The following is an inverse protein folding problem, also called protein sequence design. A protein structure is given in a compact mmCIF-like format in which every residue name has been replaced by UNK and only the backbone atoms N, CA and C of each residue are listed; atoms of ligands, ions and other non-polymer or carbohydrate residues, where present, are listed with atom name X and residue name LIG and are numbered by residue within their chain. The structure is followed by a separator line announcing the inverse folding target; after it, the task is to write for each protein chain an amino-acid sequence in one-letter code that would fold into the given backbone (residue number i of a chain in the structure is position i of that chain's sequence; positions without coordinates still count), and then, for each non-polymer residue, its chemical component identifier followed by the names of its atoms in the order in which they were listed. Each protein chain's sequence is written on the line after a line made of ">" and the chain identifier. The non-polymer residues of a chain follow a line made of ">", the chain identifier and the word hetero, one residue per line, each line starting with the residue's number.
data_IF_138488028888
#
_entry.id   IF_138488028888
#
_cell.length_a   1.000
_cell.length_b   1.000
_cell.length_c   1.000
_cell.angle_alpha   90.00
_cell.angle_beta   90.00
_cell.angle_gamma   90.00
#
_symmetry.space_group_name_H-M   'P 1'
#
loop_
_entity.id
_entity.type
_entity.pdbx_description
1 polymer ?
#
# COMPACT_ATOMS: atom_id res chain seq x y z
N UNK A 1 -24.48 0.88 -0.09
CA UNK A 1 -23.41 1.29 0.15
C UNK A 1 -22.40 0.09 1.26
N UNK A 2 -21.38 -0.87 0.53
CA UNK A 2 -20.68 -1.59 1.34
C UNK A 2 -19.84 -0.77 2.68
N UNK A 3 -20.52 -1.12 4.31
CA UNK A 3 -19.81 -1.12 5.14
C UNK A 3 -18.52 -1.52 5.46
N UNK A 4 -17.49 -1.07 5.66
CA UNK A 4 -16.19 -1.17 5.83
C UNK A 4 -16.17 -0.77 7.44
N UNK A 5 -15.58 -2.02 8.21
CA UNK A 5 -15.40 -2.00 9.75
C UNK A 5 -14.45 -0.42 9.97
N UNK A 6 -14.56 0.59 10.79
CA UNK A 6 -13.51 1.31 11.13
C UNK A 6 -12.07 0.77 11.48
N UNK A 7 -12.39 -0.48 12.11
CA UNK A 7 -11.19 -1.22 12.59
C UNK A 7 -10.10 -1.82 11.60
N UNK A 8 -10.99 -1.81 10.16
CA UNK A 8 -10.37 -2.78 9.18
C UNK A 8 -9.49 -1.27 8.31
N UNK A 9 -10.22 0.08 8.46
CA UNK A 9 -9.51 0.84 8.03
C UNK A 9 -8.24 1.28 8.49
N UNK A 10 -8.22 1.08 9.71
CA UNK A 10 -7.22 1.54 10.99
C UNK A 10 -5.66 0.29 10.58
N UNK A 11 -6.46 -0.81 10.50
CA UNK A 11 -5.27 -1.85 10.22
C UNK A 11 -4.86 -1.50 8.93
N UNK A 12 -5.42 -1.53 7.84
CA UNK A 12 -4.84 -1.00 6.88
C UNK A 12 -3.97 0.12 6.48
N UNK A 13 -4.68 1.28 7.58
CA UNK A 13 -3.59 2.27 7.63
C UNK A 13 -2.46 1.73 8.10
N UNK A 14 -2.63 1.04 9.37
CA UNK A 14 -0.72 0.72 10.05
C UNK A 14 0.30 0.08 9.15
N UNK A 15 -0.41 -0.43 8.07
CA UNK A 15 0.50 -1.24 7.55
C UNK A 15 1.33 0.03 5.94
N UNK A 16 2.58 -0.33 6.44
CA UNK A 16 3.67 0.79 5.58
C UNK A 16 3.80 0.25 4.64
N UNK A 17 4.11 0.88 3.43
CA UNK A 17 3.89 0.60 1.95
C UNK A 17 5.67 -0.23 2.05
N UNK A 18 6.61 -0.05 2.68
CA UNK A 18 7.80 -1.06 1.95
C UNK A 18 7.57 -2.36 3.34
N UNK A 19 6.57 -2.43 3.69
CA UNK A 19 6.18 -3.80 4.10
C UNK A 19 5.39 -4.49 3.33
N UNK A 20 4.63 -3.92 2.62
CA UNK A 20 3.77 -4.27 1.59
C UNK A 20 4.54 -4.53 0.50
N UNK A 21 5.23 -3.95 -0.53
CA UNK A 21 6.43 -4.15 -1.13
C UNK A 21 7.44 -5.62 -1.16
N UNK A 22 7.55 -5.55 0.15
CA UNK A 22 8.40 -6.43 0.43
C UNK A 22 8.00 -7.52 0.46
N UNK A 23 6.81 -7.81 0.64
CA UNK A 23 6.24 -9.22 0.98
C UNK A 23 5.41 -9.50 -0.22
N UNK A 24 4.84 -8.67 -0.86
CA UNK A 24 3.64 -9.03 -2.02
C UNK A 24 4.52 -8.34 -3.03
N UNK A 25 5.45 -7.60 -3.90
CA UNK A 25 5.74 -6.80 -4.82
C UNK A 25 7.54 -6.84 -4.59
N UNK A 26 8.18 -7.86 -4.21
CA UNK A 26 9.47 -7.52 -3.97
C UNK A 26 10.98 -7.44 -5.40
N UNK A 27 10.09 -7.65 -6.30
CA UNK A 27 10.89 -7.02 -7.61
C UNK A 27 10.45 -5.91 -7.72
N UNK A 28 9.17 -5.65 -7.48
CA UNK A 28 9.18 -4.00 -8.04
C UNK A 28 9.66 -3.22 -6.99
N UNK A 29 10.22 -3.47 -5.60
CA UNK A 29 11.59 -3.23 -4.90
C UNK A 29 12.84 -2.82 -5.40
N UNK A 30 13.22 -1.33 -5.40
CA UNK A 30 14.62 -1.77 -5.99
C UNK A 30 15.38 -0.55 -4.64
N UNK A 31 16.23 -0.92 -4.67
CA UNK A 31 16.99 -0.31 -2.93
C UNK A 31 17.62 0.93 -3.95
N UNK A 32 17.63 1.97 -3.39
CA UNK A 32 18.12 3.30 -3.85
C UNK A 32 19.26 3.70 -3.16
N UNK A 33 19.38 4.10 -1.84
CA UNK A 33 20.84 4.33 -1.19
C UNK A 33 20.39 4.51 0.27
N UNK A 34 21.01 4.42 1.26
CA UNK A 34 20.70 4.12 2.29
C UNK A 34 19.62 3.83 3.17
N UNK A 35 18.81 4.34 3.51
CA UNK A 35 17.28 3.66 3.46
C UNK A 35 15.84 4.03 2.85
N UNK A 36 16.51 4.83 1.54
CA UNK A 36 15.57 5.07 0.92
C UNK A 36 15.35 3.84 -0.33
N UNK A 37 14.36 3.23 -0.89
CA UNK A 37 14.13 2.22 -1.70
C UNK A 37 12.98 3.20 -2.81
N UNK A 38 13.01 2.65 -4.17
CA UNK A 38 12.74 3.24 -5.10
C UNK A 38 11.43 1.98 -5.87
N UNK A 39 10.17 1.99 -6.74
CA UNK A 39 9.98 1.40 -7.11
C UNK A 39 10.66 1.00 -8.83
N UNK A 40 10.11 -0.18 -9.15
CA UNK A 40 11.24 -0.20 -10.69
C UNK A 40 10.24 0.32 -11.59
N UNK A 41 9.21 0.28 -11.65
CA UNK A 41 7.92 0.40 -12.51
C UNK A 41 7.83 2.46 -12.73
N UNK A 42 8.32 2.70 -11.07
CA UNK A 42 8.07 4.69 -10.43
C UNK A 42 9.41 4.90 -10.20
N UNK A 43 10.80 4.99 -10.78
CA UNK A 43 11.73 5.76 -10.83
C UNK A 43 11.99 6.54 -9.69
N UNK A 44 10.88 7.93 -9.87
CA UNK A 44 10.44 8.84 -9.02
C UNK A 44 9.30 8.90 -8.04
N UNK A 45 9.12 7.50 -7.72
CA UNK A 45 8.64 7.23 -6.45
C UNK A 45 9.67 6.81 -5.01
N UNK A 46 9.77 7.31 -4.09
CA UNK A 46 10.68 7.41 -3.04
C UNK A 46 10.22 7.29 -1.82
N UNK A 47 10.30 6.33 -1.12
CA UNK A 47 9.83 5.61 0.06
C UNK A 47 11.05 5.71 0.88
N UNK A 48 10.90 6.79 2.12
CA UNK A 48 11.68 6.55 3.13
C UNK A 48 11.04 6.76 4.56
N UNK A 49 11.64 6.01 5.79
CA UNK A 49 10.99 6.15 6.79
C UNK A 49 9.89 6.05 7.39
N UNK A 50 9.25 4.61 6.62
CA UNK A 50 7.72 5.10 6.84
C UNK A 50 6.74 5.65 6.04
N UNK A 51 7.30 6.62 5.06
CA UNK A 51 6.83 7.82 4.13
C UNK A 51 6.66 7.24 2.66
N UNK A 52 6.11 7.70 1.51
CA UNK A 52 6.19 7.83 0.23
C UNK A 52 6.14 8.74 -0.22
N UNK A 53 6.78 9.50 -1.38
CA UNK A 53 6.11 10.28 -2.18
C UNK A 53 6.88 9.98 -3.56
N UNK A 54 5.63 9.85 -4.61
CA UNK A 54 6.09 9.87 -6.64
C UNK A 54 6.28 11.63 -6.49
N UNK A 55 7.33 12.08 -6.66
CA UNK A 55 7.93 13.43 -6.90
C UNK A 55 7.50 14.22 -8.32
N UNK A 56 7.31 13.03 -9.45
CA UNK A 56 6.87 13.59 -10.83
C UNK A 56 5.20 14.01 -10.55
N UNK A 57 4.48 13.01 -9.91
CA UNK A 57 3.19 13.79 -9.61
C UNK A 57 2.58 14.43 -8.24
N UNK A 58 3.94 14.59 -7.45
CA UNK A 58 3.78 15.22 -6.41
C UNK A 58 2.51 15.25 -5.44
N UNK A 59 2.38 13.27 -5.83
CA UNK A 59 1.81 13.04 -4.55
C UNK A 59 2.27 11.88 -3.57
N UNK A 60 2.02 11.92 -2.62
CA UNK A 60 2.31 11.70 -1.13
C UNK A 60 1.72 10.77 -0.14
N UNK A 61 1.81 9.71 0.41
CA UNK A 61 1.71 9.18 1.67
C UNK A 61 2.59 8.68 2.81
N UNK A 62 1.70 7.93 3.69
CA UNK A 62 2.08 7.21 4.85
C UNK A 62 1.81 5.57 4.35
N UNK A 63 0.98 5.35 4.45
CA UNK A 63 0.18 4.25 4.69
C UNK A 63 0.19 3.21 3.27
N UNK A 64 0.63 2.25 2.93
CA UNK A 64 0.33 1.20 1.76
C UNK A 64 -0.77 1.45 1.05
N UNK A 65 -2.06 1.79 1.61
CA UNK A 65 -3.33 2.00 1.12
C UNK A 65 -3.55 3.12 0.23
N UNK A 66 -2.98 4.45 0.91
CA UNK A 66 -2.90 5.32 0.23
C UNK A 66 -1.97 5.40 -1.35
N UNK A 67 -0.98 4.16 -1.29
CA UNK A 67 -0.65 3.89 -2.26
C UNK A 67 -1.13 3.11 -3.63
N UNK A 68 -2.35 1.79 -3.01
CA UNK A 68 -2.96 1.58 -3.75
C UNK A 68 -3.88 2.20 -4.44
N UNK A 69 -4.48 3.05 -3.73
CA UNK A 69 -5.64 4.11 -4.13
C UNK A 69 -5.38 5.17 -5.59
N UNK A 70 -4.00 5.74 -4.99
CA UNK A 70 -3.14 6.94 -5.62
C UNK A 70 -2.04 6.52 -6.73
N UNK A 71 -1.60 5.05 -6.74
CA UNK A 71 -0.57 4.56 -7.72
C UNK A 71 -1.27 3.76 -8.24
N UNK A 72 -1.43 2.73 -7.99
CA UNK A 72 -1.84 1.76 -8.86
C UNK A 72 -3.89 1.92 -9.12
N UNK A 73 -4.35 2.93 -8.50
CA UNK A 73 -5.55 3.63 -9.24
C UNK A 73 -6.76 2.33 -8.92
N UNK A 74 -6.82 1.96 -7.40
CA UNK A 74 -7.46 0.90 -7.04
C UNK A 74 -8.74 1.53 -6.21
N UNK A 75 -10.14 0.94 -6.02
CA UNK A 75 -11.17 2.05 -5.50
C UNK A 75 -10.34 1.25 -3.90
N UNK A 76 -10.89 2.48 -2.93
CA UNK A 76 -11.48 2.31 -1.56
C UNK A 76 -11.32 0.89 -0.78
N UNK A 77 -12.31 0.60 -1.80
CA UNK A 77 -12.97 -1.17 -1.01
C UNK A 77 -12.00 -2.04 -1.43
N UNK A 78 -11.52 -2.25 -2.79
CA UNK A 78 -10.10 -3.40 -3.05
C UNK A 78 -8.69 -3.20 -2.45
N UNK A 79 -8.62 -1.70 -2.23
CA UNK A 79 -7.58 -1.09 -1.91
C UNK A 79 -7.32 -1.56 -0.19
N UNK A 80 -8.62 -1.76 0.50
CA UNK A 80 -8.92 -2.22 2.19
C UNK A 80 -9.03 -3.75 1.73
N UNK A 81 -9.71 -4.27 0.92
CA UNK A 81 -10.17 -5.65 0.74
C UNK A 81 -8.63 -6.53 0.51
N UNK A 82 -7.57 -5.77 -0.17
CA UNK A 82 -6.40 -6.55 -0.39
C UNK A 82 -5.55 -6.60 1.00
N UNK A 83 -5.61 -5.21 1.38
CA UNK A 83 -4.38 -5.08 2.67
C UNK A 83 -5.38 -6.13 3.76
N UNK A 84 -6.78 -6.52 3.84
CA UNK A 84 -6.99 -7.25 4.91
C UNK A 84 -6.94 -8.88 4.49
N UNK A 85 -6.65 -9.47 3.52
CA UNK A 85 -6.45 -10.46 2.79
C UNK A 85 -5.06 -10.64 2.69
N UNK A 86 -4.40 -9.24 2.98
CA UNK A 86 -2.88 -9.82 3.60
C UNK A 86 -2.79 -9.42 4.90
N UNK A 87 -3.72 -9.60 5.53
CA UNK A 87 -3.12 -9.15 7.33
C UNK A 87 -3.90 -10.24 8.33
N UNK A 88 -4.19 -11.35 7.40
CA UNK A 88 -4.64 -12.32 8.37
C UNK A 88 -6.12 -12.88 8.61
N UNK A 89 -7.10 -11.99 7.51
CA UNK A 89 -8.52 -12.89 7.63
C UNK A 89 -8.85 -13.73 5.84
N UNK A 90 -8.40 -15.20 6.43
CA UNK A 90 -8.61 -15.95 5.68
C UNK A 90 -10.24 -15.59 4.61
N UNK A 91 -10.17 -14.98 3.48
CA UNK A 91 -11.99 -14.44 2.49
C UNK A 91 -12.56 -15.93 2.31
N UNK A 92 -12.97 -16.23 3.77
CA UNK A 92 -14.09 -17.70 3.81
C UNK A 92 -15.60 -16.97 4.08
N UNK A 93 -15.63 -15.37 4.65
CA UNK A 93 -17.12 -15.47 4.97
C UNK A 93 -17.39 -13.94 4.61
N UNK A 94 -17.05 -13.78 3.36
CA UNK A 94 -17.47 -12.04 2.86
C UNK A 94 -17.89 -12.37 1.34
N UNK A 95 -18.08 -13.69 0.68
CA UNK A 95 -19.09 -13.75 -0.07
C UNK A 95 -19.96 -14.16 0.18
N UNK A 96 -21.01 -13.09 -0.43
CA UNK A 96 -22.84 -13.23 -0.64
C UNK A 96 -23.07 -14.25 -1.46
#
# INVERSE_FOLDING_TARGET
>A
MPYIPPEVVQEAKRMDLLTYLKNYEPYELVHFSGNTYTTRTHDSLKISNGKWMWWSRGIGGRSALDYLIKVKDYSFLEAVELLCRTGKYSTASFCI
#
